data_IF_368236607125
#
_entry.id   IF_368236607125
#
_cell.length_a   1.000
_cell.length_b   1.000
_cell.length_c   1.000
_cell.angle_alpha   90.00
_cell.angle_beta   90.00
_cell.angle_gamma   90.00
#
_symmetry.space_group_name_H-M   'P 1'
#
loop_
_entity.id
_entity.type
_entity.pdbx_description
1 polymer ?
#
# COMPACT_ATOMS: atom_id res chain seq x y z
N UNK A 1 19.87 -8.17 -9.42
CA UNK A 1 20.22 -6.74 -9.94
C UNK A 1 20.70 -5.82 -8.62
N UNK A 2 20.64 -4.53 -8.07
CA UNK A 2 20.53 -3.84 -7.10
C UNK A 2 19.42 -4.26 -6.58
N UNK A 3 19.48 -4.30 -5.19
CA UNK A 3 18.67 -4.83 -4.02
C UNK A 3 17.36 -3.14 -4.16
N UNK A 4 17.96 -2.61 -4.11
CA UNK A 4 17.51 -1.13 -4.08
C UNK A 4 16.41 -0.87 -5.33
N UNK A 5 16.69 -1.30 -6.19
CA UNK A 5 16.05 -1.09 -7.88
C UNK A 5 14.98 -2.38 -7.45
N UNK A 6 14.94 -3.40 -7.00
CA UNK A 6 14.40 -4.73 -6.68
C UNK A 6 12.86 -3.99 -5.87
N UNK A 7 13.73 -3.32 -4.42
CA UNK A 7 12.31 -3.05 -3.82
C UNK A 7 11.42 -1.77 -4.24
N UNK A 8 12.21 -0.78 -4.84
CA UNK A 8 11.53 0.04 -6.05
C UNK A 8 10.74 -0.01 -6.60
N UNK A 9 10.82 -1.81 -7.60
CA UNK A 9 9.70 -2.13 -8.18
C UNK A 9 8.96 -2.87 -7.62
N UNK A 10 8.96 -3.73 -6.41
CA UNK A 10 8.20 -4.24 -5.46
C UNK A 10 7.11 -3.03 -4.80
N UNK A 11 7.74 -1.67 -4.82
CA UNK A 11 7.01 -0.81 -4.35
C UNK A 11 5.85 -0.26 -5.27
N UNK A 12 6.41 0.11 -6.70
CA UNK A 12 5.33 0.10 -7.44
C UNK A 12 4.50 -0.87 -8.15
N UNK A 13 4.82 -2.43 -8.27
CA UNK A 13 3.59 -3.53 -8.26
C UNK A 13 2.51 -3.60 -7.05
N UNK A 14 3.11 -3.12 -6.20
CA UNK A 14 1.98 -2.90 -4.93
C UNK A 14 1.49 -1.90 -4.89
N UNK A 15 1.61 -0.96 -5.21
CA UNK A 15 1.08 0.25 -5.95
C UNK A 15 -0.45 -0.04 -6.86
N UNK A 16 0.08 -0.22 -7.72
CA UNK A 16 -0.76 -0.98 -9.26
C UNK A 16 -1.41 -2.08 -8.85
N UNK A 17 -1.58 -2.76 -7.64
CA UNK A 17 -2.31 -4.15 -7.14
C UNK A 17 -3.43 -3.60 -6.29
N UNK A 18 -3.28 -2.36 -5.80
CA UNK A 18 -3.98 -2.24 -5.43
C UNK A 18 -5.15 -0.66 -6.17
N UNK A 19 -4.64 0.13 -6.75
CA UNK A 19 -5.22 1.23 -7.63
C UNK A 19 -5.92 0.33 -8.68
N UNK A 20 -6.67 -0.44 -8.38
CA UNK A 20 -7.11 -1.21 -9.65
C UNK A 20 -9.02 -0.96 -9.37
N UNK A 21 -9.33 -0.87 -8.46
CA UNK A 21 -10.75 -0.93 -7.49
C UNK A 21 -11.60 0.26 -8.06
N UNK A 22 -11.19 1.47 -8.25
CA UNK A 22 -12.19 2.84 -8.29
C UNK A 22 -11.67 3.00 -9.95
N UNK A 23 -11.34 2.17 -10.81
CA UNK A 23 -10.63 2.67 -11.96
C UNK A 23 -9.55 3.80 -11.99
N UNK A 24 -9.11 4.41 -11.12
CA UNK A 24 -8.24 4.91 -11.43
C UNK A 24 -6.38 4.43 -10.78
N UNK A 25 -5.73 4.63 -12.17
CA UNK A 25 -4.68 3.76 -11.59
C UNK A 25 -3.29 4.68 -11.05
N UNK A 26 -3.28 5.64 -11.12
CA UNK A 26 -2.45 6.73 -10.92
C UNK A 26 -2.49 7.42 -9.27
N UNK A 27 -3.95 6.79 -8.88
CA UNK A 27 -4.09 7.34 -7.15
C UNK A 27 -4.74 5.80 -6.40
N UNK A 28 -4.49 6.03 -5.25
CA UNK A 28 -5.08 4.84 -4.42
C UNK A 28 -6.53 5.68 -3.94
N UNK A 29 -7.97 5.40 -3.42
CA UNK A 29 -8.95 6.12 -2.80
C UNK A 29 -8.37 5.72 -1.43
N UNK A 30 -9.39 6.21 -0.96
CA UNK A 30 -9.14 6.02 0.85
C UNK A 30 -9.02 4.41 1.41
N UNK A 31 -10.02 3.79 0.64
CA UNK A 31 -10.45 2.33 0.64
C UNK A 31 -9.19 1.40 0.64
N UNK A 32 -8.48 1.82 -0.76
CA UNK A 32 -7.84 0.94 -1.34
C UNK A 32 -6.42 0.91 -0.47
N UNK A 33 -6.29 2.55 -0.18
CA UNK A 33 -5.06 2.90 0.63
C UNK A 33 -4.66 2.05 1.94
N UNK A 34 -6.67 1.91 2.53
CA UNK A 34 -6.44 1.46 3.83
C UNK A 34 -6.39 -0.11 4.03
N UNK A 35 -6.74 -0.41 2.88
CA UNK A 35 -6.45 -2.37 2.60
C UNK A 35 -5.04 -2.51 2.09
N UNK A 36 -4.30 -1.84 1.63
CA UNK A 36 -3.10 -1.89 1.29
C UNK A 36 -2.46 -1.93 2.67
N UNK A 37 -2.20 -0.82 3.57
CA UNK A 37 -2.24 -0.40 4.45
C UNK A 37 -1.86 -2.06 5.78
N UNK A 38 -3.47 -2.15 5.39
CA UNK A 38 -3.46 -3.45 7.07
C UNK A 38 -3.51 -4.51 6.69
N UNK A 39 -3.01 -4.75 5.16
CA UNK A 39 -2.41 -6.15 4.86
C UNK A 39 -1.00 -6.29 4.47
N UNK A 40 -0.46 -5.29 3.72
CA UNK A 40 0.89 -5.29 3.49
C UNK A 40 1.83 -4.43 4.74
N UNK A 41 1.46 -3.59 5.99
CA UNK A 41 2.10 -2.70 6.15
C UNK A 41 1.16 -3.27 7.40
N UNK A 42 0.58 -3.72 7.79
CA UNK A 42 -0.14 -4.78 9.48
C UNK A 42 1.41 -4.95 10.07
N UNK A 43 2.50 -5.19 10.05
CA UNK A 43 3.75 -5.50 10.75
C UNK A 43 4.22 -4.34 11.34
N UNK A 44 4.19 -3.42 10.41
CA UNK A 44 5.15 -2.15 10.61
C UNK A 44 4.34 -1.24 11.37
N UNK A 45 2.84 -1.05 11.13
CA UNK A 45 1.64 -0.42 11.29
C UNK A 45 1.24 -1.18 12.56
N UNK A 46 2.12 -1.81 13.57
CA UNK A 46 1.34 -1.73 15.02
C UNK A 46 1.48 -0.36 15.79
N UNK A 47 0.86 0.16 14.90
CA UNK A 47 0.52 1.24 15.39
C UNK A 47 -0.86 1.53 16.21
N UNK A 48 -0.42 1.01 17.96
CA UNK A 48 -1.61 1.03 18.51
C UNK A 48 -2.34 2.67 18.13
N UNK A 49 -3.56 2.56 18.23
CA UNK A 49 -4.37 3.84 18.27
C UNK A 49 -4.61 4.57 17.31
N UNK A 50 -4.51 4.80 15.95
CA UNK A 50 -4.54 5.40 15.10
C UNK A 50 -6.17 5.74 14.75
N UNK A 51 -6.84 4.70 14.79
CA UNK A 51 -8.45 4.64 14.37
C UNK A 51 -9.30 4.83 15.65
N UNK A 52 -8.53 4.79 16.85
CA UNK A 52 -10.43 5.04 18.33
C UNK A 52 -10.22 6.64 18.36
N UNK A 53 -10.72 7.56 17.49
CA UNK A 53 -11.99 8.20 17.43
C UNK A 53 -13.15 8.87 17.14
#
# INVERSE_FOLDING_TARGET
MSSLLENIIAIIELFHKYSKTDKETDTLSKKELKELLEVEFRPVLKVKDIFQN
#
